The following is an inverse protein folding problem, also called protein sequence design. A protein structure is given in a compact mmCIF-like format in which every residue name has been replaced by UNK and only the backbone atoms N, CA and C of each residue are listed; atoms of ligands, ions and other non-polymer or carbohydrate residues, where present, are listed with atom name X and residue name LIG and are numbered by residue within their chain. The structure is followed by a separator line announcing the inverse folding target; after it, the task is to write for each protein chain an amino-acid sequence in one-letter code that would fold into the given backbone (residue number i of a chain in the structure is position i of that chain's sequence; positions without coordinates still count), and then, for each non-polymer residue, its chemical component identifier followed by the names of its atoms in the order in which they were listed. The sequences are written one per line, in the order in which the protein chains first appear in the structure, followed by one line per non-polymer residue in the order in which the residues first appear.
data_IF_977065400475
#
_entry.id   IF_977065400475
#
_cell.length_a   1.000
_cell.length_b   1.000
_cell.length_c   1.000
_cell.angle_alpha   90.00
_cell.angle_beta   90.00
_cell.angle_gamma   90.00
#
_symmetry.space_group_name_H-M   'P 1'
#
loop_
_entity.id
_entity.type
_entity.pdbx_description
1 polymer ?
#
# COMPACT_ATOMS: atom_id res chain seq x y z
N UNK A 1 -0.57 25.56 -8.57
CA UNK A 1 -0.73 24.33 -7.46
C UNK A 1 0.31 24.73 -6.43
N UNK A 2 -0.17 23.93 -5.51
CA UNK A 2 0.35 23.77 -4.05
C UNK A 2 1.70 22.85 -4.83
N UNK A 3 2.89 22.99 -4.45
CA UNK A 3 4.46 22.04 -4.46
C UNK A 3 4.21 21.33 -3.50
N UNK A 4 4.51 19.75 -3.49
CA UNK A 4 3.95 18.40 -3.08
C UNK A 4 5.80 18.02 -2.56
N UNK A 5 5.18 17.64 -1.00
CA UNK A 5 6.70 17.22 -0.91
C UNK A 5 6.39 15.66 -0.67
N UNK A 6 7.24 14.52 -1.49
CA UNK A 6 6.82 13.22 -1.29
C UNK A 6 7.41 12.16 -0.72
N UNK A 7 7.36 11.88 0.38
CA UNK A 7 7.81 10.88 1.05
C UNK A 7 7.98 9.60 0.36
N UNK A 8 9.29 9.41 0.01
CA UNK A 8 8.94 8.17 -0.56
C UNK A 8 9.83 7.00 -0.11
N UNK A 9 9.09 5.67 0.13
CA UNK A 9 8.89 4.71 0.44
C UNK A 9 9.44 3.16 -0.65
N UNK A 10 9.29 1.98 -0.47
CA UNK A 10 9.61 1.16 -1.53
C UNK A 10 8.04 1.23 -2.44
N UNK A 11 8.52 0.22 -3.42
CA UNK A 11 7.44 -0.27 -4.53
C UNK A 11 7.35 0.79 -5.54
N UNK A 12 6.06 0.68 -6.46
CA UNK A 12 5.39 1.35 -7.65
C UNK A 12 4.51 2.36 -7.10
N UNK A 13 4.06 2.77 -5.76
CA UNK A 13 3.54 3.66 -5.39
C UNK A 13 3.90 5.29 -5.32
N UNK A 14 4.97 5.22 -5.00
CA UNK A 14 5.75 6.58 -5.20
C UNK A 14 6.00 7.05 -6.26
N UNK A 15 6.66 6.08 -7.18
CA UNK A 15 6.85 6.66 -8.97
C UNK A 15 5.51 6.54 -9.42
N UNK A 16 4.46 5.89 -9.08
CA UNK A 16 3.23 6.29 -9.80
C UNK A 16 2.66 7.63 -9.27
N UNK A 17 2.63 8.08 -7.91
CA UNK A 17 2.64 9.74 -7.42
C UNK A 17 3.52 10.80 -8.22
N UNK A 18 4.82 10.70 -8.15
CA UNK A 18 5.93 11.33 -9.05
C UNK A 18 5.04 11.15 -10.49
N UNK A 19 5.28 10.49 -11.14
CA UNK A 19 4.84 10.56 -12.78
C UNK A 19 3.39 11.04 -12.70
N UNK A 20 2.65 10.68 -11.77
CA UNK A 20 1.07 11.78 -12.00
C UNK A 20 1.53 12.93 -11.80
N UNK A 21 2.13 13.52 -10.87
CA UNK A 21 2.48 14.99 -10.56
C UNK A 21 3.19 15.54 -11.80
N UNK A 22 4.15 14.86 -12.40
CA UNK A 22 4.93 15.62 -13.62
C UNK A 22 3.62 15.17 -14.56
N UNK A 23 2.95 14.92 -15.41
CA UNK A 23 1.78 14.59 -16.17
C UNK A 23 0.86 15.55 -15.76
N UNK A 24 0.40 16.18 -14.79
CA UNK A 24 -0.58 17.55 -14.54
C UNK A 24 0.71 18.28 -14.07
N UNK A 25 1.36 18.82 -14.72
CA UNK A 25 2.77 20.09 -14.38
C UNK A 25 2.24 20.30 -12.85
N UNK A 26 2.11 19.36 -11.83
CA UNK A 26 2.42 20.03 -10.09
C UNK A 26 3.69 19.93 -10.17
N UNK A 27 4.13 20.77 -9.41
CA UNK A 27 5.31 20.76 -8.78
C UNK A 27 5.76 19.77 -7.62
N UNK A 28 6.63 18.98 -8.04
CA UNK A 28 7.09 17.28 -6.59
C UNK A 28 8.34 17.67 -6.23
N UNK A 29 8.37 17.42 -4.85
CA UNK A 29 10.21 17.22 -4.05
C UNK A 29 10.30 16.18 -3.58
N UNK A 30 11.38 15.79 -3.53
CA UNK A 30 11.22 14.21 -3.32
C UNK A 30 11.90 14.05 -1.59
N UNK A 31 11.96 13.23 -1.13
CA UNK A 31 12.61 12.53 0.18
C UNK A 31 12.13 11.30 0.35
N UNK A 32 13.60 10.85 -0.49
CA UNK A 32 14.06 9.19 -0.90
C UNK A 32 14.17 8.67 0.58
N UNK A 33 13.78 7.76 1.09
CA UNK A 33 13.71 6.81 2.31
C UNK A 33 15.03 5.93 1.52
N UNK A 34 16.27 6.06 2.69
CA UNK A 34 17.20 5.59 2.09
C UNK A 34 17.37 4.05 2.31
N UNK A 35 17.73 3.15 1.23
CA UNK A 35 17.51 1.67 1.60
C UNK A 35 15.92 1.57 1.10
N UNK A 36 15.22 1.85 0.77
CA UNK A 36 13.63 1.83 0.78
C UNK A 36 13.25 2.54 -0.84
N UNK A 37 13.74 3.65 -1.58
CA UNK A 37 13.05 4.27 -2.54
C UNK A 37 13.65 3.42 -3.66
N UNK A 38 13.15 3.74 -4.76
CA UNK A 38 13.52 3.26 -5.99
C UNK A 38 14.07 4.10 -6.82
N UNK A 39 15.45 3.83 -7.20
CA UNK A 39 16.39 4.70 -7.63
C UNK A 39 15.79 5.48 -8.90
N UNK A 40 14.76 5.08 -9.60
CA UNK A 40 14.16 5.88 -10.37
C UNK A 40 13.70 7.21 -10.42
N UNK A 41 13.37 7.47 -8.66
CA UNK A 41 13.59 8.65 -7.83
C UNK A 41 13.84 9.35 -8.05
N UNK A 42 15.25 8.94 -8.51
CA UNK A 42 16.68 9.68 -8.38
C UNK A 42 16.29 10.71 -9.62
N UNK A 43 15.84 10.85 -10.32
CA UNK A 43 15.46 11.91 -11.97
C UNK A 43 14.74 13.24 -11.26
N UNK A 44 14.03 12.83 -9.94
CA UNK A 44 13.10 14.22 -9.15
C UNK A 44 14.45 15.03 -8.45
N UNK A 45 13.43 16.28 -8.70
CA UNK A 45 14.11 17.48 -7.65
C UNK A 45 14.03 16.71 -6.08
N UNK A 46 15.15 16.46 -5.30
CA UNK A 46 15.00 15.83 -3.74
C UNK A 46 16.12 15.99 -2.92
N UNK A 47 16.10 15.16 -2.06
CA UNK A 47 17.25 14.74 -1.17
C UNK A 47 17.09 13.22 -0.64
N UNK A 48 17.89 12.33 -0.38
CA UNK A 48 17.85 11.05 0.08
C UNK A 48 17.71 11.37 1.61
N UNK A 49 17.35 10.60 2.79
CA UNK A 49 17.10 10.61 3.94
C UNK A 49 17.10 9.85 4.51
N UNK A 50 17.65 9.38 5.54
CA UNK A 50 17.81 8.24 6.73
C UNK A 50 16.12 8.59 7.92
N UNK A 51 14.97 7.61 7.85
CA UNK A 51 13.56 7.57 8.53
C UNK A 51 14.20 8.63 10.07
N UNK A 52 15.02 8.75 10.47
CA UNK A 52 14.95 9.38 11.94
C UNK A 52 15.63 11.11 11.97
N UNK A 53 16.19 11.12 9.84
CA UNK A 53 16.70 12.50 10.19
C UNK A 53 15.59 13.87 9.82
N UNK A 54 14.53 13.76 10.75
CA UNK A 54 13.35 14.19 10.61
C UNK A 54 13.80 15.94 10.35
N UNK A 55 14.46 16.46 11.23
CA UNK A 55 14.65 17.84 10.73
C UNK A 55 15.41 18.22 9.46
N UNK A 56 16.28 17.36 8.99
CA UNK A 56 16.52 17.01 7.56
C UNK A 56 15.42 17.42 6.55
N UNK A 57 15.09 16.35 7.14
CA UNK A 57 13.10 16.45 5.96
C UNK A 57 12.51 17.54 5.85
N UNK A 58 12.30 17.99 7.10
CA UNK A 58 11.56 19.39 7.67
C UNK A 58 12.31 20.18 6.66
N UNK A 59 13.55 20.50 7.08
CA UNK A 59 13.94 21.61 6.52
C UNK A 59 14.52 22.20 5.30
N UNK A 60 14.63 20.52 4.47
CA UNK A 60 14.75 20.76 3.05
C UNK A 60 13.24 21.49 1.91
N UNK A 61 12.21 20.01 2.78
CA UNK A 61 10.89 20.54 2.07
C UNK A 61 10.07 22.12 2.55
N UNK A 62 10.32 22.59 3.15
CA UNK A 62 10.28 24.12 3.65
C UNK A 62 11.44 25.13 2.70
N UNK A 63 12.97 24.63 2.47
CA UNK A 63 13.46 25.41 1.58
C UNK A 63 13.26 25.03 -0.12
N UNK A 64 12.35 23.81 0.08
CA UNK A 64 11.63 23.42 -1.15
C UNK A 64 11.00 24.04 -1.31
N UNK A 65 10.19 25.08 -0.63
CA UNK A 65 8.48 25.65 -0.69
C UNK A 65 7.43 24.66 -1.08
N UNK A 66 7.85 23.48 -0.38
CA UNK A 66 6.20 22.58 -0.18
C UNK A 66 5.94 23.38 0.86
N UNK A 67 4.14 22.71 0.60
CA UNK A 67 2.93 23.23 1.49
C UNK A 67 2.13 22.59 1.93
N UNK A 68 2.35 20.92 1.29
CA UNK A 68 1.89 19.53 1.24
C UNK A 68 2.64 18.79 1.10
N UNK A 69 2.28 17.44 1.70
CA UNK A 69 3.08 16.12 2.04
C UNK A 69 2.22 14.73 1.61
N UNK A 70 2.97 13.92 1.00
CA UNK A 70 2.20 12.52 0.85
C UNK A 70 3.40 11.45 1.21
N UNK A 71 2.87 10.36 1.96
CA UNK A 71 3.52 9.25 2.47
C UNK A 71 3.37 8.12 1.59
N UNK A 72 4.20 7.97 0.31
CA UNK A 72 3.85 6.85 -0.59
C UNK A 72 4.97 5.87 -0.29
N UNK A 73 4.33 4.46 -0.44
CA UNK A 73 5.40 3.07 -0.58
C UNK A 73 5.61 2.31 0.94
N UNK A 74 6.08 1.31 0.72
CA UNK A 74 6.19 0.26 1.43
C UNK A 74 7.76 0.66 2.33
N UNK A 75 7.83 0.77 4.30
CA UNK A 75 8.72 1.02 4.57
C UNK A 75 8.90 0.08 5.69
N UNK A 76 9.72 -1.13 6.44
CA UNK A 76 9.56 -1.86 6.77
C UNK A 76 9.91 -1.65 8.35
N UNK A 77 9.37 -1.89 9.05
CA UNK A 77 9.79 -1.37 10.52
C UNK A 77 10.91 -1.20 11.14
N UNK A 78 11.74 -0.16 11.66
CA UNK A 78 13.46 -0.28 11.87
C UNK A 78 13.84 -0.88 13.13
N UNK A 79 14.57 -1.20 13.45
CA UNK A 79 15.65 -1.24 14.16
C UNK A 79 15.66 -0.36 15.02
N UNK A 80 15.03 0.44 16.07
CA UNK A 80 14.92 2.06 16.80
C UNK A 80 16.59 1.82 17.47
N UNK A 81 16.89 0.91 18.00
CA UNK A 81 18.51 1.01 18.60
C UNK A 81 19.62 1.45 17.46
N UNK A 82 19.43 1.13 15.69
CA UNK A 82 20.30 0.99 14.55
C UNK A 82 19.87 2.91 14.02
N UNK A 83 18.96 2.96 14.42
CA UNK A 83 18.49 4.70 13.74
C UNK A 83 19.74 5.87 13.99
N UNK A 84 20.14 6.15 12.97
CA UNK A 84 21.05 7.96 13.41
C UNK A 84 20.31 9.25 13.32
N UNK A 85 19.49 9.27 14.43
CA UNK A 85 18.58 10.79 14.41
C UNK A 85 19.64 12.04 14.49
N UNK A 86 19.11 12.96 13.40
CA UNK A 86 19.70 14.62 13.66
C UNK A 86 18.91 15.17 15.01
N UNK A 87 19.23 16.09 14.74
CA UNK A 87 18.97 17.19 16.39
C UNK A 87 17.46 16.76 16.86
N UNK A 88 16.23 17.33 15.38
CA UNK A 88 14.86 17.04 15.69
C UNK A 88 14.23 15.79 15.98
N UNK A 89 14.98 14.72 15.27
CA UNK A 89 15.00 13.19 15.23
C UNK A 89 15.05 12.94 16.28
N UNK A 90 15.92 13.52 17.45
CA UNK A 90 15.90 12.47 19.01
C UNK A 90 15.39 13.22 19.92
N UNK A 91 15.00 14.26 19.62
CA UNK A 91 14.04 14.64 20.78
C UNK A 91 12.89 14.35 20.40
N UNK A 92 12.39 13.95 18.80
CA UNK A 92 10.62 13.19 18.69
C UNK A 92 10.83 11.66 19.17
N UNK A 93 11.66 10.92 18.41
CA UNK A 93 12.66 9.66 19.12
C UNK A 93 11.62 8.82 19.74
N UNK A 94 11.46 9.40 21.38
CA UNK A 94 10.82 8.97 22.52
C UNK A 94 9.58 8.44 22.17
N UNK A 95 8.89 9.87 21.96
CA UNK A 95 7.61 9.76 21.49
C UNK A 95 6.90 9.02 19.97
N UNK A 96 7.84 8.41 19.49
CA UNK A 96 7.65 7.78 18.36
C UNK A 96 8.08 6.39 18.30
N UNK A 97 8.67 5.74 19.26
CA UNK A 97 8.95 4.68 20.18
C UNK A 97 7.94 4.05 20.82
N UNK A 98 7.78 5.36 21.00
CA UNK A 98 6.23 5.14 22.88
C UNK A 98 5.29 4.96 21.69
N UNK A 99 4.94 5.13 20.51
CA UNK A 99 3.97 5.06 19.23
C UNK A 99 4.07 3.57 18.46
N UNK A 100 5.06 3.35 18.96
CA UNK A 100 5.60 1.89 18.03
C UNK A 100 5.25 1.03 18.61
N UNK A 101 5.40 0.58 20.34
CA UNK A 101 4.82 0.40 21.30
C UNK A 101 3.22 -0.32 21.32
N UNK A 102 2.39 0.74 20.28
CA UNK A 102 0.54 0.38 20.20
C UNK A 102 0.49 0.02 19.28
N UNK A 103 1.04 -0.24 18.29
CA UNK A 103 0.95 -0.65 16.92
C UNK A 103 1.84 0.29 15.66
N UNK A 104 1.67 -0.02 14.62
CA UNK A 104 2.19 0.52 13.38
C UNK A 104 1.08 1.90 13.14
N UNK A 105 -0.16 1.55 12.87
CA UNK A 105 -1.13 3.11 12.75
C UNK A 105 -1.00 3.95 13.28
N UNK A 106 -0.65 3.91 15.14
CA UNK A 106 -0.03 4.58 16.05
C UNK A 106 0.87 5.26 15.52
N UNK A 107 2.03 4.67 15.37
CA UNK A 107 3.27 4.88 14.73
C UNK A 107 3.37 6.27 13.51
N UNK A 108 2.12 5.64 12.74
CA UNK A 108 2.13 6.43 11.77
C UNK A 108 1.43 7.49 11.97
N UNK A 109 0.36 7.43 12.43
CA UNK A 109 -0.40 9.19 13.33
C UNK A 109 0.72 9.16 13.95
N UNK A 110 1.10 9.25 14.77
CA UNK A 110 2.52 9.94 15.32
C UNK A 110 3.50 11.02 14.49
N UNK A 111 3.82 9.95 13.31
CA UNK A 111 4.94 10.85 12.41
C UNK A 111 4.07 11.94 11.88
N UNK A 112 2.69 11.50 11.40
CA UNK A 112 2.08 12.43 10.34
C UNK A 112 1.77 13.43 11.76
N UNK A 113 1.29 13.55 12.61
CA UNK A 113 0.95 14.49 13.78
C UNK A 113 2.36 15.91 13.73
N UNK A 114 3.86 14.95 13.36
CA UNK A 114 5.11 16.08 13.66
C UNK A 114 5.15 16.84 11.60
N UNK A 115 4.68 16.48 10.98
CA UNK A 115 4.51 17.61 9.79
C UNK A 115 3.43 18.33 9.50
N UNK A 116 1.88 17.60 10.21
CA UNK A 116 1.11 18.80 10.41
C UNK A 116 1.25 19.69 12.00
N UNK A 117 2.11 19.33 12.74
CA UNK A 117 2.52 20.75 13.40
C UNK A 117 3.34 21.67 12.54
N UNK A 118 3.97 20.87 11.73
CA UNK A 118 5.23 21.97 10.94
C UNK A 118 4.30 23.15 10.03
N UNK A 119 2.91 22.56 9.99
CA UNK A 119 2.11 23.72 9.29
C UNK A 119 1.48 22.69 7.75
N UNK A 120 2.02 21.31 7.12
CA UNK A 120 2.09 20.68 6.50
C UNK A 120 0.74 19.94 6.36
N UNK A 121 -0.01 20.42 5.13
CA UNK A 121 -1.58 19.70 4.95
C UNK A 121 -0.88 18.08 4.38
N UNK A 122 -1.52 16.97 4.70
CA UNK A 122 -1.57 15.83 4.11
C UNK A 122 -2.52 14.87 3.46
N UNK A 123 -2.17 15.04 2.13
CA UNK A 123 -2.60 14.43 1.31
C UNK A 123 -2.67 13.32 0.40
N UNK A 124 -3.65 12.43 0.69
CA UNK A 124 -3.38 10.72 0.05
C UNK A 124 -2.97 10.97 -1.26
N UNK A 125 -2.61 9.42 -1.64
CA UNK A 125 -2.08 8.76 -2.61
C UNK A 125 -2.93 8.74 -3.76
N UNK A 126 -3.97 8.78 -3.20
CA UNK A 126 -5.18 8.42 -3.79
C UNK A 126 -6.17 9.15 -4.61
N UNK A 127 -5.69 10.97 -3.99
CA UNK A 127 -6.43 11.88 -4.16
C UNK A 127 -5.67 12.28 -5.18
N UNK A 128 -3.78 12.06 -4.83
CA UNK A 128 -3.38 12.80 -6.24
C UNK A 128 -3.06 11.99 -7.26
N UNK A 129 -3.41 10.67 -7.24
CA UNK A 129 -3.39 9.94 -8.69
C UNK A 129 -5.22 10.27 -9.29
N UNK A 130 -6.18 10.79 -8.46
CA UNK A 130 -6.84 11.30 -9.46
C UNK A 130 -8.55 10.54 -8.74
N UNK A 131 -8.21 9.94 -8.13
CA UNK A 131 -9.35 8.91 -7.43
C UNK A 131 -9.16 7.65 -7.89
N UNK A 132 -7.57 7.03 -8.78
CA UNK A 132 -7.56 5.43 -9.46
C UNK A 132 -7.84 4.45 -8.24
N UNK A 133 -9.03 4.75 -7.58
CA UNK A 133 -10.01 3.28 -7.13
C UNK A 133 -10.10 2.12 -7.78
N UNK A 134 -10.49 0.86 -7.03
CA UNK A 134 -11.03 0.12 -7.24
C UNK A 134 -12.77 0.47 -7.43
N UNK A 135 -13.39 0.34 -8.65
CA UNK A 135 -14.59 0.56 -9.00
C UNK A 135 -15.70 -0.56 -8.39
N UNK A 136 -16.86 -0.34 -8.48
CA UNK A 136 -18.08 -1.44 -7.66
C UNK A 136 -18.04 -2.40 -8.91
N UNK A 137 -17.99 -3.62 -8.78
CA UNK A 137 -18.20 -4.82 -9.82
C UNK A 137 -16.77 -5.36 -10.27
N UNK A 138 -17.07 -5.95 -11.59
CA UNK A 138 -15.94 -6.37 -12.21
C UNK A 138 -14.71 -5.24 -12.77
N UNK A 139 -13.71 -5.20 -12.95
CA UNK A 139 -12.53 -4.80 -13.68
C UNK A 139 -12.00 -5.55 -14.49
N UNK A 140 -11.90 -4.84 -15.77
CA UNK A 140 -11.27 -6.23 -16.60
C UNK A 140 -12.62 -7.31 -17.30
N UNK A 141 -12.27 -8.42 -18.16
CA UNK A 141 -13.20 -9.02 -18.93
C UNK A 141 -13.63 -10.32 -18.36
N UNK A 142 -12.74 -10.79 -17.12
CA UNK A 142 -13.07 -12.14 -16.23
C UNK A 142 -14.03 -11.78 -15.36
N UNK A 143 -14.82 -12.55 -15.31
CA UNK A 143 -15.84 -12.27 -14.10
C UNK A 143 -16.06 -13.34 -13.41
N UNK A 144 -15.85 -13.05 -11.45
CA UNK A 144 -16.26 -14.66 -10.95
C UNK A 144 -17.55 -15.65 -10.67
N UNK A 145 -17.60 -16.48 -10.22
CA UNK A 145 -18.33 -16.97 -9.99
C UNK A 145 -19.30 -16.69 -8.60
N UNK A 146 -20.38 -17.25 -8.33
CA UNK A 146 -20.78 -16.96 -7.46
C UNK A 146 -20.34 -17.55 -5.82
N UNK A 147 -19.44 -18.59 -5.92
CA UNK A 147 -18.56 -19.37 -4.68
C UNK A 147 -17.64 -18.06 -4.78
N UNK A 148 -16.78 -17.92 -5.91
CA UNK A 148 -15.82 -16.81 -5.66
C UNK A 148 -16.46 -15.69 -5.10
N UNK A 149 -17.41 -14.94 -5.58
CA UNK A 149 -17.66 -13.67 -4.61
C UNK A 149 -17.66 -14.53 -3.29
N UNK A 150 -18.19 -15.82 -2.97
CA UNK A 150 -18.46 -15.86 -1.42
C UNK A 150 -17.03 -15.81 -0.14
N UNK A 151 -16.35 -16.75 -1.39
CA UNK A 151 -14.69 -16.78 -0.77
C UNK A 151 -13.85 -15.12 -0.52
N UNK A 152 -14.67 -14.16 -1.58
CA UNK A 152 -14.14 -12.67 -1.33
C UNK A 152 -14.84 -12.30 -0.58
N UNK A 153 -15.92 -12.74 -0.32
CA UNK A 153 -16.94 -12.12 0.93
C UNK A 153 -16.23 -12.27 2.37
N UNK A 154 -15.69 -13.60 2.36
CA UNK A 154 -15.32 -13.80 3.27
C UNK A 154 -13.66 -13.70 3.36
N UNK A 155 -13.07 -13.57 2.61
CA UNK A 155 -11.65 -12.96 2.36
C UNK A 155 -11.82 -11.41 2.98
N UNK A 156 -12.46 -10.17 2.66
CA UNK A 156 -12.47 -9.29 3.22
C UNK A 156 -13.22 -8.92 4.69
N UNK A 157 -14.04 -10.23 5.27
CA UNK A 157 -14.47 -9.86 6.50
C UNK A 157 -12.77 -10.49 7.39
N UNK A 158 -11.82 -11.53 6.95
CA UNK A 158 -10.85 -11.77 7.64
C UNK A 158 -10.12 -10.68 7.53
N UNK A 159 -10.12 -10.14 6.75
CA UNK A 159 -8.56 -9.10 6.14
C UNK A 159 -9.50 -7.65 7.25
N UNK A 160 -10.40 -7.46 7.42
CA UNK A 160 -10.86 -6.77 8.35
C UNK A 160 -10.94 -6.83 10.15
N UNK A 161 -11.03 -8.02 10.29
CA UNK A 161 -10.68 -8.63 11.71
C UNK A 161 -9.16 -8.43 11.83
N UNK A 162 -8.38 -9.11 10.88
CA UNK A 162 -6.79 -8.82 11.28
C UNK A 162 -6.54 -7.64 11.50
N UNK A 163 -7.40 -6.47 10.32
CA UNK A 163 -6.92 -5.02 10.45
C UNK A 163 -7.17 -4.10 11.87
N UNK A 164 -8.51 -4.65 12.83
CA UNK A 164 -8.98 -4.71 14.17
C UNK A 164 -8.20 -4.93 14.93
N UNK A 165 -7.02 -6.09 15.15
CA UNK A 165 -5.77 -6.30 15.51
C UNK A 165 -4.87 -5.75 15.09
N UNK A 166 -4.19 -4.74 14.09
CA UNK A 166 -3.24 -4.20 13.47
C UNK A 166 -2.86 -5.25 12.99
N UNK A 167 -2.82 -6.64 12.55
CA UNK A 167 -1.83 -7.50 12.10
C UNK A 167 -1.66 -7.43 10.50
N UNK A 168 -2.73 -7.32 9.39
CA UNK A 168 -2.56 -6.79 8.25
C UNK A 168 -3.98 -6.39 7.65
N UNK A 169 -4.15 -6.38 5.92
CA UNK A 169 -4.79 -5.96 5.36
C UNK A 169 -5.43 -6.56 4.43
N UNK A 170 -4.91 -8.41 4.17
CA UNK A 170 -4.80 -9.38 3.04
C UNK A 170 -5.85 -10.49 3.73
N UNK A 171 -6.25 -11.43 3.32
CA UNK A 171 -6.70 -12.90 3.58
C UNK A 171 -6.38 -13.45 1.90
N UNK A 172 -6.38 -14.61 2.05
CA UNK A 172 -6.42 -15.59 1.05
C UNK A 172 -7.54 -16.44 1.31
N UNK A 173 -8.84 -16.79 0.53
CA UNK A 173 -9.83 -17.72 1.31
C UNK A 173 -9.96 -18.30 -0.23
N UNK A 174 -10.38 -19.79 -0.62
CA UNK A 174 -10.50 -20.99 -1.02
C UNK A 174 -11.29 -22.25 -0.64
N UNK A 175 -12.62 -21.96 -1.20
CA UNK A 175 -13.67 -23.05 -1.19
C UNK A 175 -14.23 -23.17 0.05
N UNK A 176 -14.16 -22.03 0.48
CA UNK A 176 -14.70 -21.51 2.29
C UNK A 176 -13.52 -21.69 3.29
N UNK A 177 -12.44 -21.94 2.94
CA UNK A 177 -10.98 -21.89 3.75
C UNK A 177 -10.39 -20.79 3.99
N UNK A 178 -9.77 -20.26 4.78
CA UNK A 178 -8.90 -19.63 5.06
C UNK A 178 -7.63 -20.24 4.91
N UNK A 179 -7.08 -19.60 3.77
CA UNK A 179 -4.95 -20.05 3.21
C UNK A 179 -4.31 -19.53 4.14
N UNK A 180 -4.49 -18.29 4.08
CA UNK A 180 -3.90 -17.04 4.58
C UNK A 180 -4.46 -15.97 4.96
N UNK A 181 -3.20 -15.32 6.12
CA UNK A 181 -3.70 -13.98 6.58
C UNK A 181 -2.88 -13.17 6.67
N UNK A 182 -2.38 -11.89 5.57
CA UNK A 182 -1.63 -10.82 5.67
C UNK A 182 -1.37 -10.60 7.46
N UNK A 183 0.07 -10.72 7.49
CA UNK A 183 1.20 -9.84 8.69
C UNK A 183 2.23 -8.90 8.29
N UNK A 184 3.23 -8.63 8.95
CA UNK A 184 4.11 -7.85 8.88
C UNK A 184 5.21 -8.66 7.77
N UNK A 185 4.69 -9.97 7.31
CA UNK A 185 5.46 -10.31 5.87
C UNK A 185 5.03 -9.07 4.28
N UNK A 186 3.64 -8.79 4.84
CA UNK A 186 3.10 -8.08 3.14
C UNK A 186 2.41 -9.27 2.41
N UNK A 187 1.92 -8.44 1.60
CA UNK A 187 0.94 -9.31 0.29
C UNK A 187 1.82 -10.15 -0.39
N UNK A 188 2.80 -10.08 -0.32
CA UNK A 188 3.64 -10.79 -1.82
C UNK A 188 4.21 -12.03 -1.31
N UNK A 189 4.73 -11.77 0.17
CA UNK A 189 5.42 -12.66 0.85
C UNK A 189 4.52 -13.85 1.35
N UNK A 190 3.09 -13.32 1.70
CA UNK A 190 2.14 -14.11 1.93
C UNK A 190 1.33 -14.93 0.35
N UNK A 191 1.59 -14.35 -0.62
CA UNK A 191 1.16 -14.72 -1.44
C UNK A 191 1.77 -16.02 -2.21
N UNK A 192 3.36 -16.12 -1.63
CA UNK A 192 4.24 -16.46 -1.89
C UNK A 192 4.20 -17.71 -1.11
N UNK A 193 3.94 -17.55 -0.11
CA UNK A 193 3.30 -18.97 0.95
C UNK A 193 2.45 -19.35 1.03
N UNK A 194 1.44 -18.90 -0.04
CA UNK A 194 0.12 -20.05 -0.60
C UNK A 194 0.75 -20.58 -1.52
N UNK A 195 1.31 -19.81 -2.50
CA UNK A 195 1.75 -20.92 -3.81
C UNK A 195 2.55 -22.26 -3.48
N UNK A 196 3.09 -22.55 -2.30
CA UNK A 196 3.72 -23.07 -1.67
C UNK A 196 2.95 -24.19 -1.33
N UNK A 197 1.80 -24.50 -1.06
CA UNK A 197 0.13 -25.18 -0.13
C UNK A 197 0.04 -25.79 -1.36
N UNK A 198 -0.34 -27.10 -1.37
CA UNK A 198 -1.23 -28.17 -2.50
C UNK A 198 -2.39 -27.85 -2.80
N UNK A 199 -2.01 -28.29 -4.47
CA UNK A 199 -2.63 -27.51 -5.66
C UNK A 199 -4.23 -28.01 -5.14
N UNK A 200 -4.22 -28.72 -4.69
CA UNK A 200 -6.16 -29.20 -4.69
C UNK A 200 -6.26 -28.58 -3.13
N UNK A 201 -5.49 -27.64 -2.70
CA UNK A 201 -6.19 -26.56 -1.44
C UNK A 201 -5.99 -25.06 -1.93
N UNK A 202 -5.42 -24.56 -3.16
CA UNK A 202 -5.01 -23.56 -3.74
C UNK A 202 -5.47 -23.30 -5.03
N UNK A 203 -6.08 -23.95 -5.51
CA UNK A 203 -5.87 -23.98 -7.05
C UNK A 203 -4.57 -24.10 -8.00
N UNK A 204 -4.79 -24.10 -9.39
CA UNK A 204 -3.29 -24.19 -9.98
C UNK A 204 -3.65 -23.22 -11.92
N UNK A 205 -2.61 -23.12 -12.21
CA UNK A 205 -2.62 -22.46 -13.49
C UNK A 205 -3.99 -23.02 -14.75
N UNK A 206 -4.10 -24.32 -14.10
CA UNK A 206 -5.19 -25.26 -15.19
C UNK A 206 -6.70 -25.16 -14.56
N UNK A 207 -6.91 -25.15 -13.20
CA UNK A 207 -7.87 -24.64 -12.68
C UNK A 207 -7.64 -23.98 -11.17
N UNK A 208 -7.97 -22.40 -11.90
CA UNK A 208 -7.91 -21.22 -10.84
C UNK A 208 -9.36 -21.49 -9.87
N UNK A 209 -8.67 -21.62 -8.79
CA UNK A 209 -9.30 -21.16 -7.05
C UNK A 209 -8.86 -20.27 -6.45
N UNK A 210 -10.26 -20.14 -5.44
CA UNK A 210 -9.63 -19.04 -4.04
C UNK A 210 -9.57 -17.54 -4.73
N UNK A 211 -9.49 -16.51 -3.95
CA UNK A 211 -9.72 -15.11 -3.86
C UNK A 211 -8.36 -14.42 -2.75
N UNK A 212 -7.75 -13.69 -3.36
CA UNK A 212 -7.23 -12.57 -2.17
C UNK A 212 -8.25 -11.46 -2.22
N UNK A 213 -8.28 -11.45 -1.17
CA UNK A 213 -9.35 -10.13 -0.75
C UNK A 213 -8.20 -9.45 0.06
N UNK A 214 -8.66 -8.05 0.01
CA UNK A 214 -7.61 -6.72 0.37
C UNK A 214 -9.01 -5.84 0.97
N UNK A 215 -8.74 -5.32 2.42
CA UNK A 215 -9.69 -4.43 3.00
C UNK A 215 -8.74 -3.56 3.61
N UNK A 216 -8.68 -2.32 4.36
CA UNK A 216 -8.55 -0.98 4.85
C UNK A 216 -8.39 -1.34 6.18
N UNK A 217 -7.98 -1.47 7.50
CA UNK A 217 -7.63 -1.50 8.73
C UNK A 217 -8.78 -0.58 8.99
N UNK A 218 -9.72 -0.75 10.14
CA UNK A 218 -10.72 0.07 10.63
C UNK A 218 -10.09 1.13 11.18
N UNK A 219 -8.60 1.35 11.85
CA UNK A 219 -8.33 1.81 12.42
C UNK A 219 -7.68 3.08 12.05
N UNK A 220 -7.03 2.55 10.37
CA UNK A 220 -6.18 3.50 9.52
C UNK A 220 -6.17 4.90 9.04
N UNK A 221 -5.63 5.54 8.97
CA UNK A 221 -5.39 6.83 8.17
C UNK A 221 -5.58 6.49 6.80
N UNK A 222 -6.43 6.68 6.01
CA UNK A 222 -6.72 6.11 4.98
C UNK A 222 -5.89 7.11 4.23
N UNK A 223 -5.59 8.30 4.46
CA UNK A 223 -4.71 9.36 3.89
C UNK A 223 -3.20 8.64 3.22
N UNK A 224 -2.80 8.11 4.06
CA UNK A 224 -1.41 7.23 4.22
C UNK A 224 -1.08 6.14 3.80
N UNK A 225 -2.52 5.27 4.29
CA UNK A 225 -2.10 3.64 4.38
C UNK A 225 -3.54 3.05 3.93
N UNK A 226 -3.69 3.16 2.60
CA UNK A 226 -4.52 2.20 2.04
C UNK A 226 -4.13 1.42 1.27
N UNK A 227 -4.72 0.17 1.09
CA UNK A 227 -4.49 -0.95 0.33
C UNK A 227 -4.12 -0.48 -1.42
N UNK A 228 -3.42 -1.21 -1.74
CA UNK A 228 -2.92 -1.18 -2.85
C UNK A 228 -2.88 -2.27 -3.51
N UNK A 229 -2.84 -2.31 -4.87
CA UNK A 229 -2.71 -3.43 -6.01
C UNK A 229 -2.59 -2.88 -7.65
N UNK A 230 -1.56 -4.14 -8.22
CA UNK A 230 -0.83 -3.88 -9.25
C UNK A 230 -0.95 -4.99 -10.12
N UNK A 231 -0.29 -4.69 -11.31
CA UNK A 231 0.33 -5.71 -12.33
C UNK A 231 0.32 -7.06 -11.48
N UNK A 232 1.95 -6.77 -11.18
CA UNK A 232 2.72 -7.80 -9.71
C UNK A 232 2.17 -8.60 -8.76
N UNK A 233 0.79 -7.54 -8.00
CA UNK A 233 0.20 -8.21 -7.18
C UNK A 233 -1.01 -9.69 -8.13
N UNK A 234 -1.59 -9.28 -9.28
CA UNK A 234 -1.91 -10.26 -10.41
C UNK A 234 -1.02 -11.35 -10.62
N UNK A 235 0.09 -10.80 -10.99
CA UNK A 235 0.98 -11.96 -11.30
C UNK A 235 1.22 -13.24 -10.02
N UNK A 236 2.10 -12.51 -8.72
CA UNK A 236 1.77 -13.39 -7.91
C UNK A 236 0.18 -14.11 -7.29
N UNK A 237 -0.72 -13.71 -7.21
CA UNK A 237 -1.92 -14.29 -7.20
C UNK A 237 -2.26 -15.35 -7.89
N UNK A 238 -2.19 -15.06 -9.50
CA UNK A 238 -1.81 -16.09 -10.72
C UNK A 238 -0.95 -17.04 -10.49
N UNK A 239 0.32 -17.16 -9.97
CA UNK A 239 1.38 -17.86 -9.47
C UNK A 239 1.36 -18.60 -8.26
N UNK A 240 0.03 -18.25 -7.58
CA UNK A 240 0.03 -18.97 -6.04
C UNK A 240 -1.71 -19.96 -6.59
N UNK A 241 -2.15 -19.68 -8.01
CA UNK A 241 -3.17 -20.64 -8.51
C UNK A 241 -4.67 -19.67 -8.10
N UNK A 242 -4.62 -19.09 -7.52
CA UNK A 242 -5.91 -17.80 -7.57
C UNK A 242 -6.80 -17.64 -8.73
N UNK A 243 -7.81 -17.81 -8.92
CA UNK A 243 -9.03 -17.17 -9.37
C UNK A 243 -9.08 -15.51 -9.79
N UNK A 244 -8.72 -15.07 -8.63
CA UNK A 244 -9.37 -13.69 -8.84
C UNK A 244 -8.50 -12.52 -7.49
N UNK A 245 -8.70 -12.13 -7.39
CA UNK A 245 -8.10 -10.55 -6.08
C UNK A 245 -9.66 -9.81 -6.28
N UNK A 246 -9.96 -9.23 -5.36
CA UNK A 246 -11.04 -8.06 -5.08
C UNK A 246 -10.65 -7.37 -3.29
N UNK A 247 -11.26 -6.22 -3.51
CA UNK A 247 -11.41 -5.24 -2.66
C UNK A 247 -12.87 -4.76 -2.35
N UNK A 248 -12.60 -3.89 -1.31
CA UNK A 248 -13.76 -2.69 -0.75
C UNK A 248 -13.67 -1.58 -2.11
N UNK A 249 -14.95 -1.20 -2.44
CA UNK A 249 -15.16 -0.46 -3.71
C UNK A 249 -14.27 0.62 -2.73
N UNK A 250 -13.95 2.18 -3.76
CA UNK A 250 -13.37 2.88 -3.71
C UNK A 250 -12.19 3.10 -2.36
N UNK A 251 -11.54 1.51 -2.15
CA UNK A 251 -10.85 1.95 -0.50
C UNK A 251 -9.23 1.04 -1.14
N UNK A 252 -9.20 0.69 -2.58
CA UNK A 252 -8.27 -0.15 -2.75
C UNK A 252 -7.21 0.91 -3.84
N UNK A 253 -6.57 1.00 -3.34
CA UNK A 253 -5.60 1.81 -4.80
C UNK A 253 -5.15 1.02 -6.22
N UNK A 254 -5.60 1.28 -7.34
CA UNK A 254 -4.94 0.96 -7.97
C UNK A 254 -3.68 1.25 -9.05
N UNK A 255 -2.79 0.76 -9.17
CA UNK A 255 -1.04 0.92 -9.82
C UNK A 255 -1.29 0.61 -11.22
N UNK A 256 -1.22 1.60 -12.26
CA UNK A 256 -1.13 1.47 -13.33
C UNK A 256 -1.88 0.41 -14.12
N UNK A 257 -3.90 1.12 -13.56
CA UNK A 257 -4.95 0.83 -13.93
C UNK A 257 -5.09 -0.32 -15.29
N UNK A 258 -4.43 0.25 -16.58
CA UNK A 258 -4.41 -0.30 -17.60
C UNK A 258 -3.86 -1.04 -17.78
N UNK A 259 -2.43 -1.65 -17.20
CA UNK A 259 -1.44 -2.64 -17.21
C UNK A 259 -1.92 -3.54 -16.27
N UNK A 260 -2.38 -2.90 -15.25
CA UNK A 260 -3.43 -3.95 -14.29
C UNK A 260 -4.31 -4.82 -14.94
N UNK A 261 -5.46 -4.43 -15.81
CA UNK A 261 -6.76 -4.82 -16.49
C UNK A 261 -5.86 -5.95 -17.38
N UNK A 262 -5.12 -5.53 -18.14
CA UNK A 262 -4.24 -6.40 -19.33
C UNK A 262 -3.61 -7.76 -18.51
N UNK A 263 -2.81 -7.57 -17.39
CA UNK A 263 -2.44 -8.63 -16.84
C UNK A 263 -3.40 -9.80 -16.40
N UNK A 264 -4.55 -8.96 -15.50
CA UNK A 264 -5.57 -9.83 -15.05
C UNK A 264 -6.35 -10.64 -16.75
N UNK A 265 -6.81 -10.25 -17.10
CA UNK A 265 -7.60 -10.65 -18.36
C UNK A 265 -6.19 -11.51 -18.54
N UNK A 266 -5.10 -11.07 -19.64
CA UNK A 266 -4.30 -12.41 -20.13
C UNK A 266 -3.77 -13.28 -19.03
N UNK A 267 -3.84 -13.34 -17.82
CA UNK A 267 -3.97 -14.34 -17.01
C UNK A 267 -5.17 -15.23 -16.27
N UNK A 268 -6.11 -14.97 -17.03
CA UNK A 268 -7.73 -15.34 -16.46
C UNK A 268 -8.08 -15.44 -15.22
N UNK A 269 -7.37 -13.80 -14.16
CA UNK A 269 -7.63 -13.45 -13.17
C UNK A 269 -9.10 -12.67 -13.09
N UNK A 270 -10.30 -12.59 -12.17
CA UNK A 270 -11.09 -11.49 -12.20
C UNK A 270 -10.38 -10.31 -11.52
N UNK A 271 -10.51 -9.10 -11.23
CA UNK A 271 -10.63 -8.31 -10.50
C UNK A 271 -11.99 -7.59 -9.53
N UNK A 272 -12.08 -7.46 -8.81
CA UNK A 272 -13.47 -7.16 -8.08
C UNK A 272 -14.09 -6.34 -7.34
N UNK A 273 -14.44 -5.49 -7.12
CA UNK A 273 -14.95 -4.35 -6.40
C UNK A 273 -16.49 -4.44 -5.34
N UNK A 274 -16.20 -4.99 -4.08
CA UNK A 274 -17.25 -5.15 -3.39
C UNK A 274 -17.80 -3.75 -2.57
N UNK A 275 -18.92 -3.65 -2.91
CA UNK A 275 -20.21 -2.45 -2.74
C UNK A 275 -20.46 -3.02 -1.76
N UNK A 276 -19.94 -2.10 -0.52
CA UNK A 276 -20.51 -1.48 1.12
C UNK A 276 -21.05 -0.78 1.15
#
# INVERSE_FOLDING_TARGET
MSKLGLIAGGGALPVSVASRCDAEGRPVFLVRLAGFADPHLARYPGIDAGMAEIGKVLSALKKAGCTAVCFAGTVSRPDFKTLKPDLKGATLLPGIIAAATKGDDALLRKILSVFEAEGYAIEGADDILGGETLPGGALGAVHPTAEQLQDLKKALHVAEKAGELDIGQGAVVCDGLVLAVEAQEGTDAMLARVAGLPADLRGSAATRKGVLGKAPKPIQDLRVDMPVIGARTVEMAAAAGLAGIGGVAGKLILIDRAGLIETADRLSLFVWGEAR
#
